data_IF_623220185112
#
_entry.id   IF_623220185112
#
_cell.length_a   1.000
_cell.length_b   1.000
_cell.length_c   1.000
_cell.angle_alpha   90.00
_cell.angle_beta   90.00
_cell.angle_gamma   90.00
#
_symmetry.space_group_name_H-M   'P 1'
#
loop_
_entity.id
_entity.type
_entity.pdbx_description
1 polymer ?
#
# COMPACT_ATOMS: atom_id res chain seq x y z
N UNK A 1 -16.88 -25.69 11.78
CA UNK A 1 -16.07 -25.44 10.43
C UNK A 1 -17.01 -24.95 9.00
N UNK A 2 -17.71 -23.99 9.02
CA UNK A 2 -18.51 -23.27 8.08
C UNK A 2 -18.19 -22.04 7.26
N UNK A 3 -16.96 -21.43 8.46
CA UNK A 3 -17.13 -20.18 8.14
C UNK A 3 -16.44 -19.48 7.18
N UNK A 4 -15.68 -20.28 6.62
CA UNK A 4 -14.70 -19.32 5.19
C UNK A 4 -15.32 -19.45 4.22
N UNK A 5 -16.41 -19.97 3.82
CA UNK A 5 -17.08 -19.87 2.06
C UNK A 5 -17.42 -18.43 2.07
N UNK A 6 -17.19 -17.24 2.49
CA UNK A 6 -18.57 -16.61 2.39
C UNK A 6 -17.12 -14.77 2.55
N UNK A 7 -16.50 -15.31 2.50
CA UNK A 7 -15.12 -14.16 2.40
C UNK A 7 -15.07 -12.91 1.55
N UNK A 8 -16.22 -13.27 0.20
CA UNK A 8 -15.97 -12.75 -1.45
C UNK A 8 -16.48 -11.84 -1.76
N UNK A 9 -17.11 -11.00 -1.15
CA UNK A 9 -17.76 -9.95 -1.73
C UNK A 9 -16.79 -8.64 -1.47
N UNK A 10 -15.85 -8.50 -1.09
CA UNK A 10 -14.77 -7.40 -1.15
C UNK A 10 -13.64 -7.55 -1.58
N UNK A 11 -12.90 -8.76 -2.14
CA UNK A 11 -12.14 -9.59 -3.34
C UNK A 11 -11.79 -8.99 -4.55
N UNK A 12 -12.80 -8.99 -4.81
CA UNK A 12 -13.22 -8.40 -6.64
C UNK A 12 -12.29 -7.30 -6.99
N UNK A 13 -11.69 -6.50 -6.29
CA UNK A 13 -11.24 -5.48 -6.82
C UNK A 13 -9.26 -5.72 -6.11
N UNK A 14 -9.05 -6.94 -5.60
CA UNK A 14 -8.04 -6.47 -4.47
C UNK A 14 -7.05 -7.50 -5.54
N UNK A 15 -8.02 -8.80 -6.25
CA UNK A 15 -6.96 -9.70 -6.74
C UNK A 15 -6.09 -9.06 -8.04
N UNK A 16 -6.23 -8.31 -9.11
CA UNK A 16 -5.32 -7.41 -9.64
C UNK A 16 -4.25 -6.49 -9.24
N UNK A 17 -4.48 -6.44 -8.09
CA UNK A 17 -3.41 -5.36 -7.47
C UNK A 17 -1.90 -6.29 -6.71
N UNK A 18 -2.34 -7.06 -6.05
CA UNK A 18 -1.92 -7.99 -5.48
C UNK A 18 -0.10 -8.69 -6.45
N UNK A 19 -0.51 -9.08 -7.88
CA UNK A 19 0.27 -9.94 -7.99
C UNK A 19 1.28 -9.20 -9.27
N UNK A 20 1.07 -7.83 -9.23
CA UNK A 20 1.43 -6.48 -10.15
C UNK A 20 2.91 -6.23 -9.45
N UNK A 21 3.65 -6.79 -10.05
CA UNK A 21 5.20 -6.39 -9.82
C UNK A 21 5.10 -4.85 -9.99
N UNK A 22 5.00 -3.86 -8.91
CA UNK A 22 5.39 -1.95 -9.51
C UNK A 22 6.74 -2.62 -9.35
N UNK A 23 7.49 -2.29 -10.87
CA UNK A 23 9.02 -1.74 -10.54
C UNK A 23 9.48 -0.82 -9.28
N UNK A 24 10.34 -1.19 -8.85
CA UNK A 24 11.06 -0.74 -7.80
C UNK A 24 10.87 1.05 -8.01
N UNK A 25 11.12 1.41 -8.71
CA UNK A 25 11.56 2.65 -9.22
C UNK A 25 10.41 3.20 -9.91
N UNK A 26 8.79 3.24 -9.51
CA UNK A 26 7.79 4.15 -9.74
C UNK A 26 7.33 4.81 -8.73
N UNK A 27 6.44 6.39 -9.13
CA UNK A 27 6.22 7.25 -7.96
C UNK A 27 4.88 6.54 -7.45
N UNK A 28 4.96 6.67 -6.35
CA UNK A 28 3.54 6.19 -4.91
C UNK A 28 2.20 6.73 -5.91
N UNK A 29 0.91 6.50 -5.77
CA UNK A 29 -0.26 6.47 -6.31
C UNK A 29 -0.66 7.39 -5.30
N UNK A 30 -0.75 8.13 -5.22
CA UNK A 30 -1.28 10.18 -4.37
C UNK A 30 -2.40 8.98 -3.47
N UNK A 31 -4.05 8.02 -4.56
CA UNK A 31 -5.03 7.69 -4.18
C UNK A 31 -4.83 6.56 -2.87
N UNK A 32 -4.04 5.84 -3.46
CA UNK A 32 -4.19 4.34 -2.13
C UNK A 32 -3.05 5.19 -0.72
N UNK A 33 -2.27 5.68 -0.95
CA UNK A 33 -1.58 5.80 0.25
C UNK A 33 -2.26 6.84 0.94
N UNK A 34 -2.96 8.03 0.38
CA UNK A 34 -4.61 8.66 1.15
C UNK A 34 -5.44 7.65 2.24
N UNK A 35 -5.87 6.66 0.75
CA UNK A 35 -6.32 5.81 1.27
C UNK A 35 -6.04 4.58 2.75
N UNK A 36 -4.69 4.30 2.56
CA UNK A 36 -4.15 3.48 3.32
C UNK A 36 -4.02 4.17 5.14
N UNK A 37 -3.72 5.04 4.94
CA UNK A 37 -3.32 6.15 5.80
C UNK A 37 -4.65 7.13 6.34
N UNK A 38 -6.13 6.96 5.99
CA UNK A 38 -7.35 7.58 6.06
C UNK A 38 -6.93 8.76 6.29
N UNK A 39 -6.31 9.58 4.98
CA UNK A 39 -6.03 10.98 4.97
C UNK A 39 -7.40 11.62 4.24
N UNK A 40 -8.36 11.89 5.48
CA UNK A 40 -9.87 12.21 4.31
C UNK A 40 -9.96 13.69 4.52
N UNK A 41 -9.03 14.32 5.78
CA UNK A 41 -9.27 15.69 6.41
C UNK A 41 -8.63 16.82 5.05
N UNK A 42 -9.00 17.91 4.15
CA UNK A 42 -8.09 18.62 3.58
C UNK A 42 -8.00 19.49 4.15
N UNK A 43 -6.62 20.10 4.16
CA UNK A 43 -6.62 21.65 4.31
C UNK A 43 -5.22 22.57 3.79
N UNK A 44 -5.65 23.41 2.78
CA UNK A 44 -5.22 24.62 2.38
C UNK A 44 -4.10 25.01 2.83
N UNK A 45 -2.54 24.66 2.87
CA UNK A 45 -1.50 25.31 2.85
C UNK A 45 -0.87 26.85 2.62
N UNK A 46 -1.29 26.83 1.09
CA UNK A 46 -0.87 28.10 0.76
C UNK A 46 0.07 27.47 -0.55
N UNK A 47 0.97 28.94 -0.54
CA UNK A 47 2.09 28.69 -1.30
C UNK A 47 2.94 28.00 -0.19
N UNK A 48 3.97 27.60 -0.61
CA UNK A 48 5.04 26.87 0.12
C UNK A 48 6.36 26.24 -0.99
N UNK A 49 7.42 27.01 -0.36
CA UNK A 49 8.29 26.31 -1.26
C UNK A 49 9.00 24.88 -0.48
N UNK A 50 8.96 23.71 -1.31
CA UNK A 50 8.83 22.61 -1.42
C UNK A 50 10.39 21.83 -1.71
N UNK A 51 10.94 20.78 -0.95
CA UNK A 51 11.83 20.45 -1.22
C UNK A 51 11.57 19.04 -2.27
N UNK A 52 12.58 18.94 -3.16
CA UNK A 52 12.47 17.91 -4.36
C UNK A 52 12.30 16.85 -4.00
N UNK A 53 13.15 16.38 -3.05
CA UNK A 53 13.49 14.78 -2.55
C UNK A 53 12.13 14.60 -1.83
N UNK A 54 10.83 15.52 -1.32
CA UNK A 54 9.94 15.00 -0.45
C UNK A 54 8.87 15.03 -1.89
N UNK A 55 9.26 14.87 -2.68
CA UNK A 55 8.16 14.56 -3.63
C UNK A 55 8.25 13.23 -3.95
N UNK A 56 7.02 12.40 -4.23
CA UNK A 56 7.27 11.23 -4.38
C UNK A 56 6.45 10.47 -4.65
N UNK A 57 5.52 11.36 -5.28
CA UNK A 57 4.32 10.41 -5.71
C UNK A 57 3.75 11.53 -6.70
N UNK A 58 2.04 10.67 -7.40
CA UNK A 58 1.34 12.19 -8.33
C UNK A 58 -0.01 11.10 -8.13
N UNK A 59 -0.87 11.87 -8.46
CA UNK A 59 -2.12 11.69 -8.24
C UNK A 59 -2.50 11.34 -9.32
N UNK A 60 -2.20 11.45 -10.63
CA UNK A 60 -2.57 11.11 -12.23
C UNK A 60 -1.62 10.52 -13.04
N UNK A 61 -0.02 10.68 -12.93
CA UNK A 61 0.95 10.01 -13.92
C UNK A 61 1.35 9.51 -12.84
N UNK A 62 1.70 8.56 -12.19
CA UNK A 62 2.39 7.93 -11.59
C UNK A 62 3.11 6.80 -11.99
N UNK A 63 2.48 6.35 -13.33
CA UNK A 63 3.07 5.51 -14.33
C UNK A 63 4.12 5.82 -15.54
N UNK A 64 3.71 7.73 -15.74
CA UNK A 64 4.41 7.93 -16.84
C UNK A 64 5.94 8.45 -16.27
N UNK A 65 6.11 8.57 -15.29
CA UNK A 65 7.75 8.72 -15.03
C UNK A 65 7.94 7.51 -13.39
N UNK A 66 9.50 7.65 -13.49
CA UNK A 66 9.86 6.87 -12.07
C UNK A 66 9.94 7.43 -11.05
N UNK A 67 10.84 6.69 -10.05
CA UNK A 67 11.31 7.50 -8.62
C UNK A 67 11.11 8.73 -8.61
N UNK A 68 12.15 9.22 -9.19
CA UNK A 68 13.23 10.35 -9.51
C UNK A 68 12.35 11.40 -10.54
N UNK A 69 11.04 11.14 -10.98
CA UNK A 69 10.48 11.59 -12.14
C UNK A 69 11.32 11.82 -13.26
N UNK A 70 12.08 11.05 -13.87
CA UNK A 70 12.61 11.28 -15.25
C UNK A 70 11.33 10.48 -15.96
N UNK A 71 11.00 11.09 -17.26
CA UNK A 71 10.28 10.59 -18.12
C UNK A 71 10.87 9.82 -18.88
N UNK A 72 9.62 8.44 -18.82
CA UNK A 72 9.87 7.26 -19.50
C UNK A 72 10.17 7.30 -21.24
N UNK A 73 10.86 6.49 -21.53
CA UNK A 73 11.63 6.69 -23.14
C UNK A 73 10.28 6.81 -23.98
N UNK A 74 9.04 6.09 -23.91
CA UNK A 74 7.71 6.23 -24.53
C UNK A 74 7.31 7.69 -24.62
N UNK A 75 7.54 8.50 -24.22
CA UNK A 75 6.57 9.28 -24.04
C UNK A 75 7.40 10.59 -24.39
N UNK A 76 6.30 11.47 -25.09
CA UNK A 76 6.78 12.80 -26.03
C UNK A 76 7.50 14.07 -24.67
N UNK A 77 8.95 13.95 -24.82
CA UNK A 77 9.65 14.82 -24.27
C UNK A 77 9.38 16.71 -24.68
N UNK A 78 8.30 16.62 -25.94
CA UNK A 78 8.88 18.00 -25.95
C UNK A 78 8.22 19.33 -25.06
N UNK A 79 7.50 19.18 -24.07
CA UNK A 79 7.15 19.67 -23.34
C UNK A 79 7.69 19.64 -22.16
N UNK A 80 9.09 18.90 -21.38
CA UNK A 80 9.70 18.89 -20.83
C UNK A 80 10.70 19.60 -21.21
N UNK A 81 11.73 19.80 -22.60
CA UNK A 81 12.63 20.45 -22.85
C UNK A 81 11.75 22.02 -23.20
N UNK A 82 10.49 22.30 -23.19
CA UNK A 82 10.56 23.56 -23.59
C UNK A 82 10.21 24.56 -21.62
N UNK A 83 9.74 23.42 -20.22
CA UNK A 83 9.61 23.79 -19.70
C UNK A 83 11.03 23.33 -18.81
N UNK A 84 11.87 23.15 -19.35
CA UNK A 84 13.53 22.92 -18.96
C UNK A 84 14.17 24.59 -19.62
N UNK A 85 13.84 24.80 -21.12
CA UNK A 85 14.82 26.01 -21.51
C UNK A 85 13.93 27.05 -20.86
N UNK A 86 12.72 27.40 -20.31
CA UNK A 86 12.33 28.45 -19.30
C UNK A 86 12.94 28.59 -18.09
N UNK A 87 12.69 27.51 -17.54
CA UNK A 87 13.57 27.76 -15.97
C UNK A 87 15.07 28.11 -15.96
N UNK A 88 15.87 27.71 -17.43
CA UNK A 88 17.47 28.26 -17.35
C UNK A 88 17.36 29.62 -17.73
N UNK A 89 16.13 29.85 -18.90
CA UNK A 89 16.54 31.40 -18.73
C UNK A 89 15.52 32.41 -17.66
N UNK A 90 15.77 31.70 -16.40
CA UNK A 90 15.06 32.03 -15.31
C UNK A 90 13.44 33.14 -15.47
N UNK A 91 12.91 32.55 -16.25
CA UNK A 91 11.37 32.84 -17.03
C UNK A 91 10.55 32.41 -15.54
N UNK A 92 9.49 33.16 -14.77
CA UNK A 92 9.02 32.96 -14.18
C UNK A 92 7.87 31.75 -14.56
N UNK A 93 7.83 30.93 -13.83
CA UNK A 93 7.03 29.67 -14.13
C UNK A 93 6.07 29.45 -13.10
N UNK A 94 4.71 29.47 -13.36
CA UNK A 94 3.73 28.94 -12.29
C UNK A 94 4.12 28.36 -11.01
N UNK A 95 3.43 28.20 -9.90
CA UNK A 95 3.60 27.26 -9.17
C UNK A 95 3.31 25.80 -8.91
N UNK A 96 3.64 24.83 -9.30
CA UNK A 96 3.40 23.50 -8.86
C UNK A 96 2.18 23.70 -8.04
N UNK A 97 1.50 22.31 -8.09
CA UNK A 97 0.17 21.93 -7.48
C UNK A 97 0.55 20.75 -6.20
N UNK A 98 0.49 20.12 -5.31
CA UNK A 98 0.81 19.20 -4.33
C UNK A 98 -0.14 19.11 -3.43
N UNK A 99 -0.40 17.37 -3.06
CA UNK A 99 -0.43 17.51 -1.61
C UNK A 99 0.22 16.80 -1.03
N UNK A 100 -0.20 17.40 0.31
CA UNK A 100 0.94 16.62 1.25
C UNK A 100 0.42 15.58 2.29
N UNK A 101 1.01 14.52 2.31
CA UNK A 101 0.32 13.91 3.17
C UNK A 101 1.22 13.24 4.33
N UNK A 102 1.09 13.56 5.51
CA UNK A 102 2.74 13.79 6.34
C UNK A 102 3.75 14.34 6.05
N UNK A 103 5.06 14.02 6.07
CA UNK A 103 6.06 15.15 5.37
C UNK A 103 5.76 14.63 3.78
N UNK A 104 5.82 13.99 3.40
CA UNK A 104 5.03 13.77 1.60
C UNK A 104 4.42 14.35 0.80
N UNK A 105 5.11 14.30 -0.40
CA UNK A 105 3.85 15.41 -1.36
C UNK A 105 3.96 14.19 -2.52
N UNK A 106 2.63 14.54 -3.12
CA UNK A 106 2.19 13.59 -4.24
C UNK A 106 1.29 14.98 -5.53
N UNK A 107 2.54 14.99 -6.52
CA UNK A 107 1.95 16.09 -7.70
C UNK A 107 1.03 16.09 -8.19
N UNK A 108 -0.15 16.96 -8.00
CA UNK A 108 -1.59 17.29 -8.34
C UNK A 108 -1.31 17.92 -9.80
N UNK A 109 -0.50 18.87 -10.02
CA UNK A 109 -0.37 19.42 -11.06
C UNK A 109 0.94 19.87 -11.53
N UNK A 110 2.13 20.06 -12.31
CA UNK A 110 2.94 20.31 -12.96
C UNK A 110 4.10 19.10 -12.65
N UNK A 111 3.71 18.02 -13.19
CA UNK A 111 4.74 16.43 -13.28
C UNK A 111 6.07 17.23 -14.09
N UNK A 112 6.14 17.64 -15.90
CA UNK A 112 7.57 17.93 -16.24
C UNK A 112 8.00 19.45 -15.64
N UNK A 113 7.32 20.12 -15.08
CA UNK A 113 7.98 20.80 -13.67
C UNK A 113 9.01 20.40 -12.99
N UNK A 114 8.42 19.88 -12.15
CA UNK A 114 9.14 18.79 -10.84
C UNK A 114 10.45 17.82 -11.77
N UNK A 115 10.17 17.17 -12.93
CA UNK A 115 11.01 16.81 -13.56
C UNK A 115 12.44 17.46 -14.52
N UNK A 116 11.90 18.89 -14.78
CA UNK A 116 12.47 20.05 -15.66
C UNK A 116 13.81 20.39 -14.28
N UNK A 117 12.96 20.43 -12.52
CA UNK A 117 14.11 20.69 -11.76
C UNK A 117 14.73 20.02 -11.22
N UNK A 118 14.44 18.74 -11.02
CA UNK A 118 15.49 17.80 -10.95
C UNK A 118 16.18 17.67 -11.83
N UNK A 119 16.02 17.55 -12.91
CA UNK A 119 17.07 17.19 -14.41
C UNK A 119 17.94 18.64 -14.01
N UNK A 120 17.86 19.54 -13.64
CA UNK A 120 18.86 20.74 -13.50
C UNK A 120 19.07 21.10 -12.11
N UNK A 121 19.25 19.83 -10.90
CA UNK A 121 19.76 19.69 -9.75
C UNK A 121 19.16 21.05 -9.02
N UNK A 122 17.94 21.20 -9.13
CA UNK A 122 17.48 22.43 -8.60
C UNK A 122 16.82 21.51 -7.09
N UNK A 123 17.02 22.07 -5.57
CA UNK A 123 16.38 21.65 -4.29
C UNK A 123 15.20 21.53 -4.29
N UNK A 124 14.71 22.98 -4.71
CA UNK A 124 13.46 23.47 -4.23
C UNK A 124 12.94 23.85 -5.31
N UNK A 125 11.23 23.48 -4.98
CA UNK A 125 10.24 24.08 -6.26
C UNK A 125 9.02 24.87 -5.14
N UNK A 126 8.89 26.01 -5.92
CA UNK A 126 7.41 27.08 -5.69
C UNK A 126 6.33 25.61 -5.65
N UNK A 127 5.26 25.70 -4.83
CA UNK A 127 4.26 25.32 -5.03
C UNK A 127 3.00 25.40 -4.23
N UNK A 128 1.52 25.77 -4.92
CA UNK A 128 0.43 25.29 -3.86
C UNK A 128 -0.11 24.65 -3.38
N UNK A 129 0.28 24.01 -1.75
CA UNK A 129 0.02 22.89 -1.05
C UNK A 129 -1.62 22.64 -0.56
N UNK A 130 -2.42 21.95 -0.70
CA UNK A 130 -3.03 21.35 -0.08
C UNK A 130 -2.92 19.95 0.89
N UNK A 131 -2.83 20.03 2.51
CA UNK A 131 -2.60 18.80 3.44
C UNK A 131 -3.44 17.76 3.49
N UNK A 132 -3.73 16.57 3.35
CA UNK A 132 -4.41 15.12 3.89
C UNK A 132 -4.13 15.20 4.87
N UNK A 133 -4.87 15.50 5.99
CA UNK A 133 -4.61 15.58 7.35
C UNK A 133 -4.18 13.64 7.22
N UNK A 134 -3.22 13.58 8.25
CA UNK A 134 -3.47 11.80 8.80
C UNK A 134 -3.53 12.11 9.95
N UNK A 135 -4.36 10.44 10.61
CA UNK A 135 -4.07 10.54 12.07
C UNK A 135 -3.33 10.08 12.95
N UNK A 136 -1.93 9.64 12.13
CA UNK A 136 -0.94 9.09 12.52
C UNK A 136 0.19 9.83 11.87
N UNK A 137 1.07 10.92 12.05
CA UNK A 137 1.81 11.93 11.75
C UNK A 137 2.76 10.79 11.69
N UNK A 138 3.91 11.25 10.15
CA UNK A 138 5.32 10.54 9.72
C UNK A 138 5.99 11.47 9.13
N UNK A 139 7.47 11.07 9.08
CA UNK A 139 8.38 11.62 8.85
C UNK A 139 8.89 11.04 7.55
N UNK A 140 9.59 11.59 6.55
CA UNK A 140 10.19 11.13 5.67
C UNK A 140 11.96 11.67 5.57
N UNK A 141 12.40 10.68 6.46
CA UNK A 141 13.95 10.56 6.74
C UNK A 141 14.74 10.43 5.84
N UNK A 142 15.92 10.40 6.35
CA UNK A 142 17.11 9.60 5.10
C UNK A 142 16.31 8.03 3.98
N UNK A 143 15.90 7.38 4.99
CA UNK A 143 15.49 5.76 4.35
C UNK A 143 14.28 6.35 3.09
N UNK A 144 14.18 4.74 2.48
CA UNK A 144 13.24 5.05 1.55
C UNK A 144 11.76 5.79 1.45
N UNK A 145 11.36 6.61 1.62
CA UNK A 145 10.46 7.23 1.72
C UNK A 145 8.65 6.39 1.69
N UNK A 146 9.24 5.37 0.50
CA UNK A 146 7.87 4.22 0.96
C UNK A 146 7.87 3.64 2.46
N UNK A 147 9.39 3.22 3.01
CA UNK A 147 9.44 2.53 4.27
C UNK A 147 8.64 3.46 5.73
N UNK A 148 8.75 5.01 5.19
CA UNK A 148 8.01 6.11 6.15
C UNK A 148 6.49 5.71 6.04
N UNK A 149 6.02 5.25 5.04
CA UNK A 149 4.74 5.17 4.69
C UNK A 149 3.92 4.12 5.26
N UNK A 150 4.99 2.86 5.52
CA UNK A 150 4.92 1.52 5.84
C UNK A 150 5.02 1.06 7.16
N UNK A 151 5.24 2.09 7.63
CA UNK A 151 6.26 2.27 9.42
C UNK A 151 4.70 3.22 9.61
N UNK A 152 3.69 4.25 9.22
CA UNK A 152 2.80 4.81 9.34
C UNK A 152 1.65 4.09 8.93
N UNK A 153 1.51 3.56 8.34
CA UNK A 153 0.16 2.50 8.36
C UNK A 153 0.28 0.93 9.58
N UNK A 154 1.30 0.47 9.23
CA UNK A 154 1.64 -0.31 10.77
C UNK A 154 1.16 0.51 12.00
N UNK A 155 1.61 1.99 12.44
CA UNK A 155 1.34 2.30 13.63
C UNK A 155 -0.43 2.68 13.98
N UNK A 156 -1.46 2.53 12.37
CA UNK A 156 -2.40 2.43 12.51
C UNK A 156 -2.96 1.83 12.48
N UNK A 157 -2.47 0.52 12.00
CA UNK A 157 -3.09 -0.90 12.48
C UNK A 157 -3.01 -0.96 13.92
N UNK A 158 -1.55 -0.67 14.37
CA UNK A 158 -1.93 -1.12 16.30
C UNK A 158 -2.65 -0.16 16.78
N UNK A 159 -2.73 0.69 16.51
CA UNK A 159 -3.72 1.67 17.36
C UNK A 159 -5.12 1.00 17.02
N UNK A 160 -5.65 0.74 15.54
CA UNK A 160 -7.09 -0.20 15.31
C UNK A 160 -7.37 -1.01 16.42
N UNK A 161 -6.08 -2.13 16.43
CA UNK A 161 -6.56 -3.25 16.90
C UNK A 161 -5.87 -3.39 18.21
N UNK A 162 -4.71 -2.89 18.74
CA UNK A 162 -4.22 -2.84 19.94
C UNK A 162 -3.34 -4.25 20.01
N UNK A 163 -3.47 -4.91 18.54
CA UNK A 163 -2.72 -5.77 18.53
C UNK A 163 -1.03 -6.06 19.56
N UNK A 164 -0.40 -4.80 19.54
CA UNK A 164 0.86 -4.76 20.29
C UNK A 164 0.11 -5.15 21.88
N UNK A 165 -0.85 -5.07 22.26
CA UNK A 165 -1.45 -5.04 24.21
C UNK A 165 -1.53 -6.12 23.99
N UNK A 166 -2.77 -6.78 23.31
CA UNK A 166 -3.48 -7.86 23.15
C UNK A 166 -2.19 -9.29 23.15
N UNK A 167 -1.51 -9.20 22.50
CA UNK A 167 -0.14 -10.07 22.22
C UNK A 167 1.27 -9.39 21.93
N UNK A 168 1.71 -9.19 23.22
CA UNK A 168 2.55 -8.45 23.40
C UNK A 168 3.80 -8.75 22.82
N UNK A 169 4.29 -10.06 22.84
CA UNK A 169 5.37 -11.05 22.38
C UNK A 169 5.01 -11.10 20.89
N UNK A 170 3.92 -10.46 19.83
CA UNK A 170 4.28 -10.84 18.62
C UNK A 170 4.71 -10.81 17.40
N UNK A 171 5.73 -11.48 17.31
CA UNK A 171 6.27 -10.91 15.66
C UNK A 171 6.01 -9.74 15.13
N UNK A 172 6.27 -8.58 15.10
CA UNK A 172 6.39 -7.36 13.76
C UNK A 172 5.45 -7.58 12.65
N UNK A 173 4.15 -7.96 12.48
CA UNK A 173 3.75 -7.91 10.89
C UNK A 173 4.33 -7.44 9.81
N UNK A 174 5.25 -7.36 8.73
CA UNK A 174 5.64 -6.71 8.08
C UNK A 174 5.11 -6.51 6.89
N UNK A 175 5.44 -5.78 5.69
CA UNK A 175 4.89 -5.59 4.34
C UNK A 175 5.61 -4.85 3.75
N UNK A 176 6.15 -5.37 2.54
CA UNK A 176 7.52 -4.82 1.04
C UNK A 176 6.18 -3.88 0.42
N UNK A 177 4.64 -3.57 0.86
CA UNK A 177 3.97 -3.18 -0.03
C UNK A 177 3.09 -2.28 0.53
N UNK A 178 2.78 -0.88 0.71
CA UNK A 178 1.60 0.22 1.39
C UNK A 178 0.27 -0.73 0.86
N UNK A 179 -0.79 -0.36 1.78
CA UNK A 179 -1.65 -0.54 1.49
C UNK A 179 -2.43 -1.88 2.27
N UNK A 180 -1.07 -2.55 2.55
CA UNK A 180 -1.36 -4.00 2.45
C UNK A 180 -2.31 -4.14 4.40
N UNK A 181 -2.37 -3.32 5.18
CA UNK A 181 -2.54 -2.89 6.73
C UNK A 181 -3.80 -3.21 6.57
N UNK A 182 -4.07 -2.02 6.10
CA UNK A 182 -6.13 -1.56 5.47
C UNK A 182 -6.36 -2.89 5.56
N UNK A 183 -5.86 -3.94 4.40
CA UNK A 183 -6.26 -5.74 3.50
C UNK A 183 -6.21 -6.06 5.15
N UNK A 184 -5.56 -6.34 6.33
CA UNK A 184 -5.60 -7.52 7.42
C UNK A 184 -6.54 -6.74 8.16
N UNK A 185 -6.91 -5.26 8.14
CA UNK A 185 -7.93 -4.97 9.24
C UNK A 185 -9.69 -5.35 8.99
N UNK A 186 -9.74 -5.35 7.45
CA UNK A 186 -10.81 -5.91 6.77
C UNK A 186 -11.17 -7.40 6.98
N UNK A 187 -9.65 -8.14 6.89
CA UNK A 187 -9.82 -9.83 7.08
C UNK A 187 -10.18 -9.79 8.90
N UNK A 188 -10.20 -9.11 9.88
CA UNK A 188 -10.30 -8.83 11.25
C UNK A 188 -11.39 -8.32 11.44
N UNK A 189 -12.37 -7.73 11.00
CA UNK A 189 -13.48 -6.83 10.43
C UNK A 189 -14.45 -8.10 10.03
N UNK A 190 -13.89 -8.61 8.79
CA UNK A 190 -15.05 -10.03 8.57
C UNK A 190 -14.97 -10.88 9.09
N UNK A 191 -13.97 -11.37 9.65
CA UNK A 191 -13.73 -12.87 10.93
C UNK A 191 -14.80 -12.48 12.16
N UNK A 192 -14.54 -10.80 12.98
CA UNK A 192 -15.53 -10.56 13.61
C UNK A 192 -16.55 -10.62 13.44
N UNK A 193 -17.79 -10.30 12.05
CA UNK A 193 -18.74 -10.48 11.32
C UNK A 193 -19.15 -11.78 11.67
N UNK A 194 -18.33 -12.96 11.26
CA UNK A 194 -18.85 -14.13 11.00
C UNK A 194 -19.02 -14.89 12.17
N UNK A 195 -18.02 -14.86 13.25
CA UNK A 195 -17.57 -14.77 14.96
C UNK A 195 -18.96 -14.62 15.49
N UNK A 196 -19.60 -13.13 15.08
CA UNK A 196 -20.75 -12.55 15.36
C UNK A 196 -21.99 -13.61 15.47
N UNK A 197 -21.79 -14.16 14.11
CA UNK A 197 -23.15 -15.13 13.44
C UNK A 197 -23.03 -16.34 14.60
N UNK A 198 -21.97 -17.00 14.37
CA UNK A 198 -21.67 -18.07 14.96
C UNK A 198 -22.02 -18.42 16.17
N UNK A 199 -21.48 -17.57 16.90
CA UNK A 199 -21.92 -17.25 18.37
C UNK A 199 -22.95 -16.85 18.90
N UNK A 200 -23.62 -16.27 18.50
CA UNK A 200 -25.23 -15.15 18.00
C UNK A 200 -25.12 -14.25 19.32
N UNK A 201 -23.57 -13.87 19.45
CA UNK A 201 -23.60 -11.93 20.11
C UNK A 201 -22.64 -11.62 19.21
N UNK A 202 -22.87 -10.31 19.85
CA UNK A 202 -21.68 -9.19 19.20
C UNK A 202 -20.40 -9.68 19.76
N UNK A 203 -19.70 -9.70 18.87
CA UNK A 203 -17.57 -10.11 19.35
C UNK A 203 -17.31 -8.44 19.24
N UNK A 204 -16.30 -8.48 20.37
CA UNK A 204 -15.86 -7.33 20.19
C UNK A 204 -14.37 -6.93 19.20
N UNK A 205 -13.91 -6.34 18.92
CA UNK A 205 -13.08 -5.85 18.17
C UNK A 205 -11.26 -6.43 18.74
N UNK A 206 -11.36 -6.67 20.10
CA UNK A 206 -10.60 -7.27 20.63
C UNK A 206 -10.53 -9.14 20.71
N UNK A 207 -11.86 -9.32 20.61
CA UNK A 207 -12.09 -10.92 20.89
C UNK A 207 -11.74 -11.23 19.31
N UNK A 208 -12.30 -10.41 18.43
CA UNK A 208 -11.70 -10.66 17.00
C UNK A 208 -10.42 -10.49 16.52
N UNK A 209 -9.54 -9.55 16.91
CA UNK A 209 -8.20 -9.47 16.51
C UNK A 209 -7.34 -10.65 17.62
N UNK A 210 -7.33 -11.18 18.92
CA UNK A 210 -6.75 -12.55 19.62
C UNK A 210 -7.33 -13.44 18.50
N UNK A 211 -8.52 -14.01 17.95
CA UNK A 211 -8.71 -14.61 17.45
C UNK A 211 -8.14 -14.64 15.87
N UNK A 212 -8.30 -13.78 15.66
CA UNK A 212 -7.94 -13.73 14.16
C UNK A 212 -6.14 -13.95 14.28
N UNK A 213 -5.74 -13.44 14.76
CA UNK A 213 -4.39 -13.62 14.89
C UNK A 213 -3.75 -14.79 15.62
N UNK A 214 -4.48 -15.74 16.65
CA UNK A 214 -4.05 -17.35 16.91
C UNK A 214 -4.79 -18.23 15.82
N UNK A 215 -6.13 -17.86 14.98
CA UNK A 215 -6.72 -19.50 14.61
C UNK A 215 -6.45 -18.80 13.18
N UNK A 216 -6.09 -17.91 12.77
CA UNK A 216 -5.95 -17.44 11.16
C UNK A 216 -4.36 -16.75 10.72
N UNK A 217 -3.85 -15.63 11.26
CA UNK A 217 -2.33 -15.45 10.85
C UNK A 217 -1.31 -16.21 11.20
N UNK A 218 -1.23 -16.66 12.51
CA UNK A 218 -0.36 -17.32 13.17
C UNK A 218 -0.02 -18.73 12.29
N UNK A 219 -1.11 -19.93 12.59
CA UNK A 219 -1.31 -21.03 11.65
C UNK A 219 -0.79 -20.92 10.27
N UNK A 220 -1.02 -19.88 9.53
CA UNK A 220 -1.10 -19.34 8.04
C UNK A 220 0.35 -18.99 7.93
N UNK A 221 1.12 -18.37 8.57
CA UNK A 221 2.50 -17.39 8.46
C UNK A 221 3.50 -19.29 9.04
N UNK A 222 2.77 -19.81 9.94
CA UNK A 222 3.40 -21.13 10.47
C UNK A 222 3.68 -22.28 9.08
N UNK A 223 2.75 -22.17 8.39
CA UNK A 223 2.59 -23.12 6.98
C UNK A 223 3.26 -22.46 5.65
N UNK A 224 3.30 -20.88 5.82
CA UNK A 224 4.23 -20.43 5.28
C UNK A 224 6.55 -20.74 5.23
N UNK A 225 6.42 -20.85 6.41
CA UNK A 225 7.35 -21.09 6.95
C UNK A 225 8.12 -22.54 6.53
N UNK A 226 6.93 -22.99 6.91
CA UNK A 226 7.52 -24.57 6.76
C UNK A 226 7.66 -24.95 5.77
N UNK A 227 6.87 -24.43 4.31
CA UNK A 227 6.89 -25.08 3.17
C UNK A 227 7.49 -23.92 2.41
N UNK A 228 8.77 -23.07 2.83
CA UNK A 228 9.97 -22.67 2.89
C UNK A 228 9.06 -21.84 1.61
N UNK A 229 8.11 -20.82 1.20
CA UNK A 229 7.50 -20.35 0.51
C UNK A 229 8.13 -19.09 0.07
N UNK A 230 8.74 -18.30 1.01
CA UNK A 230 9.68 -17.05 0.87
C UNK A 230 10.86 -16.98 -0.07
N UNK A 231 11.61 -18.40 -0.54
CA UNK A 231 12.87 -18.54 -0.65
C UNK A 231 12.39 -18.34 -2.54
N UNK A 232 10.86 -18.35 -2.92
CA UNK A 232 10.63 -17.96 -4.45
C UNK A 232 10.08 -16.66 -4.34
N UNK A 233 9.97 -15.71 -2.99
CA UNK A 233 9.68 -14.42 -3.43
C UNK A 233 10.41 -13.62 -3.00
N UNK A 234 11.72 -13.21 -3.67
CA UNK A 234 12.98 -12.40 -2.74
C UNK A 234 11.98 -11.12 -3.10
N UNK A 235 12.47 -10.30 -1.87
CA UNK A 235 11.92 -9.41 -1.89
C UNK A 235 10.40 -8.95 -0.73
N UNK A 236 9.73 -10.05 -0.55
CA UNK A 236 8.35 -10.39 -0.35
C UNK A 236 8.40 -10.76 1.18
N UNK A 237 7.76 -10.76 2.33
CA UNK A 237 7.51 -10.63 3.32
C UNK A 237 6.49 -12.03 4.50
N UNK A 238 6.47 -12.29 4.82
CA UNK A 238 5.10 -13.35 5.18
C UNK A 238 4.05 -13.01 5.29
N UNK A 239 3.56 -11.28 5.75
CA UNK A 239 2.67 -10.76 5.66
C UNK A 239 1.98 -10.58 3.94
N UNK A 240 3.00 -10.48 2.82
CA UNK A 240 2.78 -10.39 1.79
C UNK A 240 2.19 -11.87 1.32
N UNK A 241 2.97 -12.54 1.61
CA UNK A 241 2.68 -14.46 1.02
C UNK A 241 1.08 -14.25 2.11
N UNK A 242 1.15 -13.99 3.25
CA UNK A 242 -0.27 -14.26 3.96
C UNK A 242 -1.28 -13.93 3.03
N UNK A 243 -1.00 -12.44 2.57
CA UNK A 243 -2.43 -11.82 1.69
C UNK A 243 -2.03 -12.54 1.02
N UNK A 244 -1.40 -13.41 -0.06
CA UNK A 244 -1.25 -13.97 -1.25
C UNK A 244 -2.37 -15.23 -1.39
N UNK A 245 -1.83 -16.17 -0.35
CA UNK A 245 -2.14 -17.41 -0.04
C UNK A 245 -3.78 -17.78 0.19
N UNK A 246 -4.15 -16.04 1.15
CA UNK A 246 -5.44 -15.94 1.61
C UNK A 246 -6.50 -15.62 0.54
N UNK A 247 -5.83 -14.90 -0.80
CA UNK A 247 -6.64 -14.39 -1.99
C UNK A 247 -6.86 -15.72 -2.30
N UNK A 248 -5.64 -16.41 -3.00
CA UNK A 248 -5.64 -18.03 -3.44
C UNK A 248 -6.52 -19.22 -3.37
N UNK A 249 -6.45 -19.08 -1.86
CA UNK A 249 -7.14 -20.19 -1.20
C UNK A 249 -8.79 -19.77 -1.77
N UNK A 250 -9.06 -18.21 -1.68
CA UNK A 250 -10.78 -18.15 -1.90
C UNK A 250 -10.71 -18.51 -3.06
N UNK A 251 -9.94 -18.13 -3.97
CA UNK A 251 -10.17 -18.29 -5.96
C UNK A 251 -10.41 -20.33 -5.41
N UNK A 252 -9.67 -20.87 -5.29
CA UNK A 252 -9.46 -22.28 -5.18
C UNK A 252 -10.78 -22.64 -5.04
N UNK A 253 -11.55 -22.27 -3.66
CA UNK A 253 -13.05 -22.81 -2.53
C UNK A 253 -13.97 -22.32 -3.44
N UNK A 254 -13.66 -21.02 -4.69
CA UNK A 254 -14.98 -20.75 -5.36
C UNK A 254 -15.21 -22.13 -6.61
N UNK A 255 -13.97 -22.04 -7.39
CA UNK A 255 -13.79 -22.84 -8.19
C UNK A 255 -14.25 -24.59 -7.79
N UNK A 256 -13.89 -24.97 -6.76
CA UNK A 256 -14.24 -26.35 -6.26
C UNK A 256 -15.29 -26.30 -5.52
N UNK A 257 -16.19 -25.36 -5.92
CA UNK A 257 -17.43 -25.45 -4.70
C UNK A 257 -17.32 -25.64 -3.46
N UNK A 258 -16.06 -25.91 -2.60
CA UNK A 258 -16.17 -26.23 -1.04
C UNK A 258 -14.47 -25.14 -0.53
N UNK A 259 -14.84 -25.30 1.04
CA UNK A 259 -13.95 -24.89 1.91
C UNK A 259 -12.84 -25.56 1.81
N UNK A 260 -11.46 -24.65 1.05
CA UNK A 260 -10.30 -25.64 0.93
C UNK A 260 -9.10 -25.58 1.84
N UNK A 261 -8.72 -26.18 2.21
CA UNK A 261 -7.78 -26.19 3.88
C UNK A 261 -6.69 -24.71 3.97
N UNK A 262 -6.51 -24.52 4.53
CA UNK A 262 -4.96 -23.68 4.94
C UNK A 262 -3.68 -24.20 4.36
N UNK A 263 -3.42 -25.44 3.81
CA UNK A 263 -2.12 -26.01 4.11
C UNK A 263 -2.30 -26.58 2.38
N UNK A 264 -4.01 -27.57 1.80
CA UNK A 264 -4.08 -27.77 0.50
C UNK A 264 -3.86 -26.14 -0.23
N UNK A 265 -4.29 -24.81 -0.08
CA UNK A 265 -3.90 -23.86 -0.53
C UNK A 265 -2.74 -23.03 -1.03
N UNK A 266 -1.94 -23.51 0.36
CA UNK A 266 -0.60 -23.03 0.48
C UNK A 266 0.24 -24.06 -0.50
N UNK A 267 0.02 -25.76 -0.18
CA UNK A 267 0.75 -26.49 -1.46
C UNK A 267 0.23 -26.38 -3.10
N UNK A 268 -0.76 -25.62 -3.10
CA UNK A 268 -1.59 -25.60 -4.41
C UNK A 268 -0.43 -23.71 -5.40
N UNK A 269 -0.78 -23.50 -4.01
CA UNK A 269 -0.22 -22.08 -4.23
C UNK A 269 1.80 -22.15 -4.56
N UNK A 270 2.19 -22.98 -3.89
CA UNK A 270 4.03 -23.57 -4.30
C UNK A 270 3.92 -23.83 -5.67
N UNK A 271 2.88 -24.48 -6.22
CA UNK A 271 3.15 -25.90 -7.43
C UNK A 271 2.48 -24.74 -8.79
N UNK A 272 1.72 -23.81 -8.54
CA UNK A 272 1.16 -23.41 -9.36
C UNK A 272 1.92 -21.65 -10.13
N UNK A 273 2.05 -21.47 -8.51
CA UNK A 273 2.48 -19.72 -8.16
C UNK A 273 1.34 -18.87 -7.76
N UNK A 274 1.38 -17.68 -8.29
CA UNK A 274 -0.20 -17.02 -8.32
C UNK A 274 -0.77 -17.87 -9.38
N UNK A 275 -2.37 -17.99 -9.01
CA UNK A 275 -3.12 -18.16 -10.07
C UNK A 275 -3.38 -17.13 -11.09
N UNK A 276 -3.27 -17.10 -12.20
CA UNK A 276 -3.44 -16.14 -13.49
C UNK A 276 -4.83 -15.62 -12.91
N UNK A 277 -4.83 -14.37 -12.08
CA UNK A 277 -6.28 -13.58 -12.96
C UNK A 277 -6.88 -13.98 -13.78
N UNK A 278 -8.46 -14.73 -13.27
CA UNK A 278 -8.83 -14.92 -15.00
C UNK A 278 -9.05 -13.62 -15.76
N UNK A 279 -8.88 -13.63 -16.69
CA UNK A 279 -8.99 -12.64 -17.96
C UNK A 279 -10.35 -11.49 -17.95
#
# INVERSE_FOLDING_TARGET
>A
MKILSQFGRGLRQAVRWVFREKPANQLLPFEEVRRSLEAVQERRLGYRVVPLDRIIGSVGRYKDFNAEFHVEEHLDRGRLSKVKDLMQREEPLPPVKLYKIGDAYFVLDGNHRIAAAKELDKEFVDAEVTECVVPIPFQVGDEEPKDAILDAEYRLFLQKTRLDRLRPRHPAIRFSTHGRYAVLLRHIEEHRYFQGIERKRAVSMDEAVISWYDTIWTPMVLLIEKHGILERFPGRTDGDLYIFVMNHRWMLSQEAGRDVGPEEAVLHFLVEGPCPAGV
#
